data_IF_296656127173
#
_entry.id   IF_296656127173
#
_cell.length_a   1.000
_cell.length_b   1.000
_cell.length_c   1.000
_cell.angle_alpha   90.00
_cell.angle_beta   90.00
_cell.angle_gamma   90.00
#
_symmetry.space_group_name_H-M   'P 1'
#
loop_
_entity.id
_entity.type
_entity.pdbx_description
1 polymer ?
#
# COMPACT_ATOMS: atom_id res chain seq x y z
N UNK A 1 -13.15 -25.69 19.19
CA UNK A 1 -11.94 -25.61 19.32
C UNK A 1 -11.59 -26.06 18.36
N UNK A 2 -10.83 -24.96 17.47
CA UNK A 2 -10.69 -24.51 15.90
C UNK A 2 -9.31 -25.80 16.00
N UNK A 3 -9.33 -26.47 15.24
CA UNK A 3 -7.90 -27.67 15.03
C UNK A 3 -6.89 -26.92 14.18
N UNK A 4 -7.72 -25.60 13.46
CA UNK A 4 -6.63 -25.52 12.54
C UNK A 4 -5.76 -24.32 13.79
N UNK A 5 -6.12 -23.49 14.43
CA UNK A 5 -5.44 -23.04 15.34
C UNK A 5 -4.72 -23.62 16.31
N UNK A 6 -5.06 -24.52 16.50
CA UNK A 6 -3.81 -25.77 17.59
C UNK A 6 -2.94 -26.57 16.50
N UNK A 7 -3.21 -26.69 15.15
CA UNK A 7 -1.98 -27.11 14.56
C UNK A 7 -1.26 -25.92 14.47
N UNK A 8 -1.17 -24.71 13.88
CA UNK A 8 -1.20 -23.58 13.46
C UNK A 8 0.05 -23.53 15.21
N UNK A 9 -0.51 -23.14 16.23
CA UNK A 9 0.08 -22.81 17.78
C UNK A 9 1.00 -24.16 17.86
N UNK A 10 0.78 -25.76 17.69
CA UNK A 10 1.48 -26.58 17.73
C UNK A 10 3.24 -26.17 16.91
N UNK A 11 3.25 -26.02 15.27
CA UNK A 11 3.91 -25.36 14.70
C UNK A 11 4.44 -24.27 14.98
N UNK A 12 4.09 -23.26 15.51
CA UNK A 12 4.70 -21.61 15.64
C UNK A 12 5.91 -22.00 17.12
N UNK A 13 4.94 -23.03 18.21
CA UNK A 13 6.06 -23.19 19.64
C UNK A 13 7.61 -24.14 19.18
N UNK A 14 7.03 -24.60 17.60
CA UNK A 14 8.04 -25.83 16.97
C UNK A 14 8.63 -24.91 15.77
N UNK A 15 8.97 -23.42 16.00
CA UNK A 15 9.56 -22.15 14.76
C UNK A 15 11.02 -22.69 14.24
N UNK A 16 10.81 -22.55 12.75
CA UNK A 16 12.51 -23.32 12.27
C UNK A 16 13.09 -24.86 12.72
N UNK A 17 11.76 -25.58 13.26
CA UNK A 17 12.17 -26.88 13.51
C UNK A 17 11.05 -27.76 12.49
N UNK A 18 11.77 -29.12 12.18
CA UNK A 18 10.82 -29.87 11.80
C UNK A 18 10.00 -30.59 12.23
N UNK A 19 8.56 -30.48 12.56
CA UNK A 19 7.49 -31.01 12.79
C UNK A 19 7.18 -32.58 12.23
N UNK A 20 6.59 -33.99 12.97
CA UNK A 20 6.18 -34.84 12.24
C UNK A 20 4.62 -34.46 11.90
N UNK A 21 3.97 -34.58 10.59
CA UNK A 21 2.77 -34.68 10.77
C UNK A 21 2.51 -35.74 11.20
N UNK A 22 2.82 -37.05 11.56
CA UNK A 22 2.44 -37.90 12.68
C UNK A 22 2.08 -37.48 13.81
N UNK A 23 3.23 -36.62 14.76
CA UNK A 23 3.33 -36.17 16.01
C UNK A 23 2.10 -35.56 15.89
N UNK A 24 1.56 -34.59 15.14
CA UNK A 24 0.44 -33.19 15.28
C UNK A 24 -0.70 -34.15 15.51
N UNK A 25 -0.90 -35.34 14.33
CA UNK A 25 -1.88 -35.88 14.36
C UNK A 25 -2.10 -36.69 15.72
N UNK A 26 -1.39 -37.24 16.17
CA UNK A 26 -1.04 -38.15 17.37
C UNK A 26 -1.60 -36.94 18.48
N UNK A 27 -1.15 -35.96 18.89
CA UNK A 27 -1.17 -35.03 19.75
C UNK A 27 -3.07 -34.42 19.68
N UNK A 28 -3.03 -34.48 18.32
CA UNK A 28 -4.71 -33.70 18.19
C UNK A 28 -5.99 -34.70 18.36
N UNK A 29 -5.43 -36.25 18.20
CA UNK A 29 -6.26 -37.18 17.86
C UNK A 29 -7.23 -37.26 16.38
N UNK A 30 -6.67 -36.71 15.33
CA UNK A 30 -6.90 -36.71 13.95
C UNK A 30 -5.72 -36.93 12.62
N UNK A 31 -6.82 -37.71 11.84
CA UNK A 31 -5.70 -38.45 10.67
C UNK A 31 -4.61 -37.02 10.13
N UNK A 32 -3.43 -37.88 9.58
CA UNK A 32 -1.89 -37.47 8.86
C UNK A 32 -2.88 -36.62 7.67
N UNK A 33 -3.71 -36.90 6.65
CA UNK A 33 -4.24 -36.58 5.67
C UNK A 33 -4.82 -35.41 6.08
N UNK A 34 -5.70 -35.54 7.50
CA UNK A 34 -6.30 -34.31 7.98
C UNK A 34 -5.24 -32.96 8.19
N UNK A 35 -4.32 -33.00 8.83
CA UNK A 35 -3.27 -32.30 9.61
C UNK A 35 -2.94 -31.73 7.69
N UNK A 36 -2.36 -32.19 6.89
CA UNK A 36 -2.04 -31.86 5.49
C UNK A 36 -3.00 -30.97 5.06
N UNK A 37 -4.23 -31.46 5.17
CA UNK A 37 -4.93 -30.46 4.77
C UNK A 37 -5.14 -28.71 5.28
N UNK A 38 -5.22 -29.28 6.73
CA UNK A 38 -4.91 -28.03 7.23
C UNK A 38 -3.82 -26.94 7.18
N UNK A 39 -2.81 -27.55 7.46
CA UNK A 39 -1.33 -26.78 6.76
C UNK A 39 -1.58 -26.24 5.42
N UNK A 40 -2.13 -27.27 4.37
CA UNK A 40 -1.78 -26.49 3.01
C UNK A 40 -3.09 -24.92 3.12
N UNK A 41 -4.09 -25.00 4.27
CA UNK A 41 -5.03 -23.53 4.41
C UNK A 41 -3.95 -22.99 4.84
N UNK A 42 -2.82 -23.41 5.86
CA UNK A 42 -1.93 -22.19 6.82
C UNK A 42 -1.71 -21.74 5.80
N UNK A 43 -0.92 -22.78 4.67
CA UNK A 43 0.38 -22.04 3.08
C UNK A 43 -0.84 -20.70 2.44
N UNK A 44 -2.03 -21.39 2.35
CA UNK A 44 -2.86 -20.68 1.77
C UNK A 44 -3.25 -19.25 2.01
N UNK A 45 -3.34 -19.08 3.81
CA UNK A 45 -3.68 -18.32 4.28
C UNK A 45 -2.51 -17.29 4.66
N UNK A 46 -0.96 -17.37 3.91
CA UNK A 46 -0.06 -16.66 4.06
C UNK A 46 1.11 -17.56 4.84
N UNK A 47 0.67 -18.06 6.09
CA UNK A 47 2.35 -18.66 6.74
C UNK A 47 3.16 -19.20 5.84
N UNK A 48 4.04 -18.69 6.50
CA UNK A 48 5.43 -19.37 5.87
C UNK A 48 5.58 -20.79 6.51
N UNK A 49 4.91 -22.24 5.84
CA UNK A 49 4.97 -23.16 6.22
C UNK A 49 5.77 -24.16 5.22
N UNK A 50 6.58 -24.78 5.49
CA UNK A 50 7.60 -25.37 4.24
C UNK A 50 7.16 -27.00 4.47
N UNK A 51 6.53 -28.26 3.30
CA UNK A 51 6.19 -29.45 3.22
C UNK A 51 7.16 -30.24 3.01
N UNK A 52 8.17 -30.45 3.75
CA UNK A 52 9.24 -31.47 3.81
C UNK A 52 8.63 -32.90 3.25
N UNK A 53 8.31 -33.76 1.72
CA UNK A 53 7.76 -34.83 1.73
C UNK A 53 8.59 -35.80 2.54
N UNK A 54 7.92 -36.92 3.44
CA UNK A 54 7.83 -37.72 3.91
C UNK A 54 8.19 -36.87 5.70
N UNK A 55 8.82 -35.90 5.91
CA UNK A 55 9.09 -35.81 7.21
C UNK A 55 8.32 -35.15 8.07
N UNK A 56 7.82 -33.85 7.35
CA UNK A 56 6.92 -33.21 8.51
C UNK A 56 6.99 -31.74 7.80
N UNK A 57 6.52 -30.65 8.71
CA UNK A 57 6.21 -29.70 8.57
C UNK A 57 7.54 -28.67 9.11
N UNK A 58 7.95 -27.36 8.46
CA UNK A 58 9.19 -26.49 8.98
C UNK A 58 7.81 -25.38 9.16
N UNK A 59 7.51 -24.38 10.28
CA UNK A 59 7.58 -23.02 10.02
C UNK A 59 8.51 -22.21 10.25
N UNK A 60 7.99 -20.89 9.57
CA UNK A 60 9.20 -20.16 9.30
C UNK A 60 8.53 -18.54 10.04
N UNK A 61 7.54 -18.37 9.35
CA UNK A 61 6.72 -16.84 10.10
C UNK A 61 5.25 -16.55 9.36
N UNK A 62 5.05 -15.88 9.81
CA UNK A 62 3.67 -15.28 9.32
C UNK A 62 3.75 -13.81 9.20
N UNK A 63 4.57 -13.45 8.30
CA UNK A 63 4.73 -12.18 8.01
C UNK A 63 4.40 -11.47 6.68
N UNK A 64 3.50 -12.54 6.10
CA UNK A 64 2.53 -12.30 4.89
C UNK A 64 0.61 -12.25 5.67
N UNK A 65 0.63 -12.62 6.81
CA UNK A 65 -0.65 -12.78 7.70
C UNK A 65 -0.98 -11.28 8.32
N UNK A 66 -2.42 -10.88 8.26
CA UNK A 66 -3.05 -10.01 8.92
C UNK A 66 -3.26 -10.25 9.55
N UNK A 67 -2.75 -9.50 10.81
CA UNK A 67 -3.06 -9.16 12.29
C UNK A 67 -3.74 -8.06 12.89
N UNK A 68 -5.02 -7.52 13.65
CA UNK A 68 -5.03 -6.15 14.28
C UNK A 68 -4.64 -6.10 14.94
N UNK A 69 -4.47 -7.34 16.12
CA UNK A 69 -3.47 -6.60 17.21
C UNK A 69 -1.84 -6.46 17.25
N UNK A 70 -1.43 -7.37 16.16
CA UNK A 70 0.15 -7.10 15.73
C UNK A 70 0.03 -5.26 15.32
N UNK A 71 -0.74 -4.96 14.57
CA UNK A 71 -1.25 -3.61 13.79
C UNK A 71 -1.48 -2.43 14.84
N UNK A 72 -2.12 -2.71 16.07
CA UNK A 72 -2.69 -1.95 16.71
C UNK A 72 -1.25 -1.57 17.70
N UNK A 73 -0.48 -2.96 18.06
CA UNK A 73 0.63 -2.72 18.97
C UNK A 73 2.05 -1.78 18.56
N UNK A 74 1.86 -1.25 17.59
CA UNK A 74 2.90 -0.84 16.45
C UNK A 74 2.34 0.38 16.37
N UNK A 75 1.06 0.74 16.59
CA UNK A 75 0.94 2.33 16.19
C UNK A 75 0.87 3.34 17.45
N UNK A 76 1.66 4.30 17.21
CA UNK A 76 1.71 5.63 18.08
C UNK A 76 0.78 5.88 18.88
N UNK A 77 -0.88 5.97 18.45
CA UNK A 77 -1.59 6.25 19.09
C UNK A 77 -3.01 5.38 18.69
N UNK A 78 -2.83 4.18 19.03
CA UNK A 78 -4.14 2.47 18.70
C UNK A 78 -5.68 3.11 18.67
N UNK A 79 -5.79 3.95 19.89
CA UNK A 79 -7.02 4.41 20.51
C UNK A 79 -7.77 5.36 19.27
N UNK A 80 -7.15 5.97 18.49
CA UNK A 80 -7.60 6.96 17.33
C UNK A 80 -8.45 6.24 16.00
N UNK A 81 -8.18 4.96 15.90
CA UNK A 81 -8.35 3.73 14.79
C UNK A 81 -9.18 3.05 15.12
N UNK A 82 -10.32 2.78 14.26
CA UNK A 82 -11.01 1.34 14.01
C UNK A 82 -10.76 0.51 12.81
N UNK A 83 -9.94 -0.49 13.25
CA UNK A 83 -9.52 -1.36 12.46
C UNK A 83 -10.32 -2.29 11.38
N UNK A 84 -10.72 -2.40 10.37
CA UNK A 84 -11.25 -3.49 10.11
C UNK A 84 -10.13 -4.39 9.38
N UNK A 85 -10.15 -5.89 9.25
CA UNK A 85 -9.65 -6.28 8.42
C UNK A 85 -10.38 -7.57 7.65
N UNK A 86 -10.46 -7.56 6.56
CA UNK A 86 -11.42 -8.50 5.68
C UNK A 86 -10.84 -9.55 4.72
N UNK A 87 -11.51 -10.06 4.10
CA UNK A 87 -10.53 -11.58 3.30
C UNK A 87 -10.85 -10.64 1.96
N UNK A 88 -12.44 -10.45 1.77
CA UNK A 88 -13.19 -9.61 0.51
C UNK A 88 -13.93 -8.52 0.45
N UNK A 89 -13.27 -7.51 -0.28
CA UNK A 89 -14.25 -6.59 -0.42
C UNK A 89 -14.53 -5.93 -1.98
N UNK A 90 -15.52 -5.09 -1.79
CA UNK A 90 -15.61 -4.66 -3.65
C UNK A 90 -14.10 -3.65 -3.39
N UNK A 91 -14.36 -2.88 -2.61
CA UNK A 91 -13.84 -1.54 -2.62
C UNK A 91 -13.61 -0.84 -0.59
N UNK A 92 -12.33 -0.96 -0.51
CA UNK A 92 -12.03 -0.46 0.84
C UNK A 92 -12.24 1.23 0.93
N UNK A 93 -11.91 1.60 0.00
CA UNK A 93 -12.49 3.39 0.05
C UNK A 93 -13.90 3.45 0.46
N UNK A 94 -15.06 2.58 -0.41
CA UNK A 94 -16.50 2.34 -0.37
C UNK A 94 -17.16 1.85 1.37
N UNK A 95 -16.13 1.10 1.94
CA UNK A 95 -16.21 0.33 2.96
C UNK A 95 -15.92 1.48 4.11
N UNK A 96 -14.77 2.23 3.90
CA UNK A 96 -14.43 3.05 4.69
C UNK A 96 -15.57 4.71 4.77
N UNK A 97 -16.11 4.93 3.82
CA UNK A 97 -17.09 5.99 3.73
C UNK A 97 -18.33 5.34 4.15
N UNK A 98 -18.52 4.48 4.27
CA UNK A 98 -20.18 3.60 4.57
C UNK A 98 -19.72 4.06 5.84
N UNK A 99 -18.51 3.57 7.07
CA UNK A 99 -18.36 3.41 8.30
C UNK A 99 -18.31 5.28 8.46
N UNK A 100 -18.25 6.17 8.10
CA UNK A 100 -18.02 7.28 8.35
C UNK A 100 -18.94 8.07 9.10
N UNK A 101 -18.70 8.50 10.53
CA UNK A 101 -19.34 9.18 11.11
C UNK A 101 -18.82 10.44 11.50
N UNK A 102 -19.73 11.53 11.31
CA UNK A 102 -19.19 13.06 11.36
C UNK A 102 -18.76 13.48 12.56
N UNK A 103 -19.39 12.98 13.81
CA UNK A 103 -19.28 13.10 15.17
C UNK A 103 -18.55 12.90 15.88
N UNK A 104 -17.39 11.56 15.21
CA UNK A 104 -16.77 10.92 15.77
C UNK A 104 -15.01 11.29 15.11
N UNK A 105 -13.91 11.37 16.33
CA UNK A 105 -12.58 11.53 15.73
C UNK A 105 -12.23 10.42 15.68
N UNK A 106 -12.94 9.33 15.76
CA UNK A 106 -11.95 8.12 15.39
C UNK A 106 -11.86 8.02 13.47
N UNK A 107 -10.81 7.04 13.19
CA UNK A 107 -10.35 7.44 11.93
C UNK A 107 -10.91 5.46 11.45
N UNK A 108 -11.82 5.45 10.60
CA UNK A 108 -12.06 4.11 10.22
C UNK A 108 -10.78 3.73 8.99
N UNK A 109 -10.30 2.43 9.21
CA UNK A 109 -9.38 1.96 8.51
C UNK A 109 -9.77 0.78 7.98
N UNK A 110 -9.81 0.60 7.03
CA UNK A 110 -10.48 -0.80 6.26
C UNK A 110 -9.30 -1.40 5.86
N UNK A 111 -8.76 -3.16 6.30
CA UNK A 111 -7.57 -3.86 5.10
C UNK A 111 -8.15 -5.02 4.57
N UNK A 112 -8.02 -5.37 3.39
CA UNK A 112 -8.63 -5.97 2.53
C UNK A 112 -7.54 -7.41 2.24
N UNK A 113 -7.59 -8.39 2.40
CA UNK A 113 -6.86 -9.16 1.76
C UNK A 113 -7.09 -9.47 0.05
N UNK A 114 -8.16 -9.38 -0.45
CA UNK A 114 -8.96 -8.90 -1.83
C UNK A 114 -9.61 -7.51 -2.47
N UNK A 115 -9.26 -6.97 -3.31
CA UNK A 115 -11.10 -6.17 -3.79
C UNK A 115 -10.90 -6.65 -4.74
N UNK A 116 -12.42 -6.93 -5.62
CA UNK A 116 -13.06 -7.16 -6.38
C UNK A 116 -13.17 -6.08 -7.41
N UNK A 117 -13.07 -4.71 -7.14
CA UNK A 117 -13.32 -3.90 -7.52
C UNK A 117 -12.62 -2.54 -7.23
N UNK A 118 -11.03 -2.83 -7.15
CA UNK A 118 -10.16 -2.17 -6.29
C UNK A 118 -10.08 -0.62 -7.73
N UNK A 119 -10.08 0.86 -7.28
CA UNK A 119 -10.11 1.44 -8.50
C UNK A 119 -8.74 2.38 -7.56
N UNK A 120 -8.03 2.99 -9.14
CA UNK A 120 -7.10 3.87 -9.48
C UNK A 120 -7.73 5.04 -9.68
N UNK A 121 -7.00 6.07 -9.64
CA UNK A 121 -7.15 7.40 -10.41
C UNK A 121 -7.84 7.37 -12.25
N UNK A 122 -8.51 8.11 -12.43
CA UNK A 122 -9.53 8.39 -13.69
C UNK A 122 -9.80 7.42 -14.01
N UNK A 123 -10.84 6.58 -13.11
CA UNK A 123 -11.42 4.94 -13.05
C UNK A 123 -10.99 4.01 -13.45
N UNK A 124 -9.94 3.83 -13.49
CA UNK A 124 -8.83 2.89 -13.67
C UNK A 124 -8.81 1.38 -12.70
N UNK A 125 -8.69 0.71 -12.91
CA UNK A 125 -8.98 -0.52 -11.77
C UNK A 125 -7.38 -0.65 -11.32
N UNK A 126 -7.28 -0.83 -10.33
CA UNK A 126 -6.24 -1.80 -9.55
C UNK A 126 -6.50 -3.07 -9.06
N UNK A 127 -5.18 -3.81 -9.60
CA UNK A 127 -5.81 -5.12 -9.11
C UNK A 127 -5.08 -5.83 -8.12
N UNK A 128 -6.01 -6.66 -7.28
CA UNK A 128 -5.59 -6.53 -6.21
C UNK A 128 -5.99 -8.23 -5.54
N UNK A 129 -5.04 -8.92 -5.89
CA UNK A 129 -5.18 -10.26 -5.78
C UNK A 129 -5.34 -10.89 -3.90
N UNK A 130 -5.85 -12.16 -3.74
CA UNK A 130 -5.57 -11.93 -2.55
C UNK A 130 -4.19 -12.62 -1.56
N UNK A 131 -4.22 -11.73 -0.77
CA UNK A 131 -3.21 -11.95 -0.13
C UNK A 131 -1.58 -11.95 -0.65
N UNK A 132 -1.87 -10.69 -1.73
CA UNK A 132 -1.08 -10.21 -2.59
C UNK A 132 0.03 -9.03 -2.39
N UNK A 133 -0.81 -8.19 -1.62
CA UNK A 133 -0.79 -6.82 -1.04
C UNK A 133 -1.38 -6.24 0.09
N UNK A 134 -0.95 -4.89 0.09
CA UNK A 134 -1.89 -4.07 1.05
C UNK A 134 -2.94 -3.49 0.24
N UNK A 135 -4.28 -3.44 0.24
CA UNK A 135 -4.73 -2.83 0.23
C UNK A 135 -6.00 -2.33 1.11
N UNK A 136 -5.60 -1.19 1.17
CA UNK A 136 -5.60 -0.44 2.74
C UNK A 136 -6.66 1.29 2.00
N UNK A 137 -7.92 1.38 2.88
CA UNK A 137 -8.11 2.89 2.98
C UNK A 137 -8.15 3.64 4.52
N UNK A 138 -8.17 4.32 4.48
CA UNK A 138 -8.76 5.44 5.47
C UNK A 138 -9.43 6.67 5.21
N UNK A 139 -10.30 7.36 6.38
CA UNK A 139 -10.93 7.97 6.26
C UNK A 139 -10.73 9.35 6.94
N UNK A 140 -10.68 10.26 7.48
CA UNK A 140 -10.28 10.99 8.58
C UNK A 140 -10.85 12.87 8.28
N UNK A 141 -10.92 13.62 9.31
CA UNK A 141 -11.12 14.78 9.13
C UNK A 141 -10.40 15.67 9.18
N UNK A 142 -9.84 16.25 8.20
CA UNK A 142 -8.53 17.12 8.06
C UNK A 142 -9.29 18.37 8.80
N UNK A 143 -8.19 18.96 9.96
CA UNK A 143 -8.25 19.84 10.85
C UNK A 143 -7.66 21.31 9.98
N UNK A 144 -7.20 21.46 9.05
CA UNK A 144 -6.61 22.61 7.79
C UNK A 144 -7.61 22.46 6.48
N UNK A 145 -7.04 23.91 6.36
CA UNK A 145 -7.98 24.55 5.16
C UNK A 145 -7.55 23.84 3.84
N UNK A 146 -9.03 23.82 3.15
CA UNK A 146 -8.76 23.02 1.75
C UNK A 146 -7.84 23.31 1.04
N UNK A 147 -7.31 25.11 0.70
CA UNK A 147 -6.12 25.04 0.40
C UNK A 147 -4.97 24.18 -0.14
N UNK A 148 -4.66 23.39 1.41
CA UNK A 148 -4.15 22.28 1.58
C UNK A 148 -4.06 20.75 1.14
N UNK A 149 -5.53 20.93 0.55
CA UNK A 149 -6.09 19.71 0.12
C UNK A 149 -4.85 19.18 -1.32
N UNK A 150 -4.09 20.11 -2.30
CA UNK A 150 -3.56 19.52 -3.38
C UNK A 150 -1.80 19.16 -2.66
N UNK A 151 -1.61 19.68 -1.63
CA UNK A 151 -1.08 18.79 -0.82
C UNK A 151 -1.15 17.48 -0.23
N UNK A 152 -2.26 16.45 -0.14
CA UNK A 152 -2.22 15.45 0.51
C UNK A 152 -1.90 14.03 -0.16
N UNK A 153 -1.90 14.37 -1.41
CA UNK A 153 -1.66 12.91 -2.25
C UNK A 153 -0.05 13.10 -2.13
N UNK A 154 0.78 14.14 -2.53
CA UNK A 154 2.13 14.13 -2.21
C UNK A 154 2.96 13.86 -1.33
N UNK A 155 1.92 14.63 0.04
CA UNK A 155 2.15 14.00 1.70
C UNK A 155 1.94 12.63 1.83
N UNK A 156 1.31 11.89 1.63
CA UNK A 156 0.81 10.93 1.66
C UNK A 156 2.17 9.43 0.83
N UNK A 157 2.43 9.96 -0.39
CA UNK A 157 3.26 9.22 -1.16
C UNK A 157 4.56 9.39 -0.47
N UNK A 158 5.23 10.70 0.08
CA UNK A 158 5.91 10.39 1.22
C UNK A 158 5.76 9.76 2.17
N UNK A 159 5.35 9.48 3.11
CA UNK A 159 5.03 8.73 4.53
C UNK A 159 5.14 7.22 3.91
N UNK A 160 4.52 7.32 2.91
CA UNK A 160 4.40 5.52 2.44
C UNK A 160 6.18 5.12 1.92
N UNK A 161 6.43 5.96 0.85
CA UNK A 161 7.75 5.66 0.56
C UNK A 161 9.06 5.51 1.32
N UNK A 162 8.67 6.03 2.70
CA UNK A 162 9.39 6.02 3.82
C UNK A 162 9.38 4.84 4.58
N UNK A 163 8.33 4.74 4.83
CA UNK A 163 7.66 3.07 5.37
C UNK A 163 8.10 1.82 4.27
N UNK A 164 8.14 2.03 3.63
CA UNK A 164 8.86 1.07 2.34
C UNK A 164 10.30 1.15 2.56
N UNK A 165 10.76 2.54 2.66
CA UNK A 165 12.33 2.27 1.76
C UNK A 165 12.96 1.72 3.22
N UNK A 166 12.15 2.55 5.07
CA UNK A 166 12.73 1.19 5.93
C UNK A 166 12.23 0.02 6.24
N UNK A 167 11.54 -0.76 5.63
CA UNK A 167 11.08 -1.94 5.28
C UNK A 167 11.99 -2.83 4.32
N UNK A 168 12.27 -2.46 3.49
CA UNK A 168 12.81 -2.83 2.21
C UNK A 168 14.90 -2.66 2.59
N UNK A 169 15.20 -1.54 3.07
CA UNK A 169 16.62 -1.00 2.75
C UNK A 169 16.90 -0.67 1.81
N UNK A 170 16.49 0.06 0.86
CA UNK A 170 16.19 0.53 -0.67
C UNK A 170 15.52 1.96 -0.72
N UNK A 171 16.37 2.65 -1.48
CA UNK A 171 15.61 4.05 -2.14
C UNK A 171 14.06 3.62 -3.13
N UNK A 172 12.91 4.11 -2.89
CA UNK A 172 12.01 4.02 -3.87
C UNK A 172 12.04 5.38 -4.47
N UNK A 173 11.74 5.57 -5.68
CA UNK A 173 11.23 6.79 -6.13
C UNK A 173 9.92 7.25 -6.59
N UNK A 174 8.90 8.48 -6.74
CA UNK A 174 7.50 8.64 -6.91
C UNK A 174 7.46 9.38 -8.45
N UNK A 175 6.89 8.40 -9.05
CA UNK A 175 6.31 9.08 -10.51
C UNK A 175 5.23 9.75 -9.96
N UNK A 176 5.63 11.30 -10.71
CA UNK A 176 4.19 12.74 -10.16
C UNK A 176 2.81 11.75 -10.83
N UNK A 177 1.71 11.97 -9.72
CA UNK A 177 1.43 12.68 -8.50
C UNK A 177 1.90 11.42 -7.09
N UNK A 178 1.65 10.34 -7.85
CA UNK A 178 0.82 9.43 -6.61
C UNK A 178 1.46 7.82 -6.86
N UNK A 179 2.36 7.60 -7.53
CA UNK A 179 2.50 6.14 -7.80
C UNK A 179 4.26 5.83 -7.54
N UNK A 180 4.05 5.20 -6.58
CA UNK A 180 5.82 4.55 -5.90
C UNK A 180 6.19 3.57 -6.58
N UNK A 181 7.24 4.04 -7.31
CA UNK A 181 8.63 2.72 -8.52
C UNK A 181 9.57 2.49 -7.63
N UNK A 182 9.82 1.06 -8.11
CA UNK A 182 11.17 0.27 -7.81
C UNK A 182 11.97 -0.23 -8.31
N UNK A 183 13.10 -0.09 -9.04
CA UNK A 183 13.46 -0.57 -10.38
C UNK A 183 13.39 -0.08 -11.03
N UNK A 184 12.61 0.84 -11.72
CA UNK A 184 11.52 1.28 -12.70
C UNK A 184 10.57 0.40 -12.99
N UNK A 185 9.76 -0.18 -11.81
CA UNK A 185 8.55 -0.96 -11.86
C UNK A 185 7.79 -0.61 -10.50
N UNK A 186 5.90 -0.27 -11.33
CA UNK A 186 5.18 0.42 -9.95
C UNK A 186 4.98 -0.59 -9.27
N UNK A 187 5.37 -0.24 -7.88
CA UNK A 187 4.72 -1.18 -6.48
C UNK A 187 3.64 -0.37 -5.74
N UNK A 188 3.06 0.81 -5.79
CA UNK A 188 1.94 1.31 -5.08
C UNK A 188 1.40 2.30 -6.08
N UNK A 189 0.12 2.44 -5.72
CA UNK A 189 -0.54 3.22 -5.92
C UNK A 189 -1.53 4.53 -4.87
N UNK A 190 -1.86 5.36 -4.58
CA UNK A 190 -1.87 5.86 -3.95
C UNK A 190 -3.10 7.22 -4.59
N UNK A 191 -4.65 6.87 -4.06
CA UNK A 191 -5.36 7.41 -4.62
C UNK A 191 -6.08 8.66 -3.61
N UNK A 192 -6.47 9.40 -3.21
CA UNK A 192 -7.00 10.41 -2.33
C UNK A 192 -8.12 11.46 -3.00
N UNK A 193 -9.08 11.14 -2.07
CA UNK A 193 -10.63 11.66 -2.95
C UNK A 193 -11.23 12.21 -1.51
N UNK A 194 -12.03 13.40 -1.54
CA UNK A 194 -12.03 14.59 -0.51
C UNK A 194 -13.42 15.10 -0.70
N UNK A 195 -14.76 15.18 0.37
CA UNK A 195 -15.37 15.91 0.45
C UNK A 195 -15.25 17.21 0.84
N UNK A 196 -15.77 18.48 0.44
CA UNK A 196 -15.93 19.61 0.97
C UNK A 196 -17.17 20.73 1.46
N UNK A 197 -16.85 21.78 1.96
CA UNK A 197 -18.00 22.20 2.47
C UNK A 197 -17.54 23.24 2.17
N UNK A 198 -18.28 23.89 1.89
CA UNK A 198 -18.21 25.36 0.69
C UNK A 198 -18.54 26.61 1.51
N UNK A 199 -19.78 26.74 2.56
CA UNK A 199 -19.36 27.62 3.71
C UNK A 199 -18.66 27.69 4.22
N UNK A 200 -18.33 26.53 5.02
CA UNK A 200 -17.05 26.91 5.73
C UNK A 200 -15.19 26.35 5.73
N UNK A 201 -14.86 26.40 4.38
CA UNK A 201 -13.98 26.36 3.44
C UNK A 201 -13.31 25.09 3.99
N UNK A 202 -13.88 24.06 4.59
CA UNK A 202 -13.20 23.29 5.42
C UNK A 202 -13.38 21.56 4.70
N UNK A 203 -12.72 20.91 4.81
CA UNK A 203 -13.11 19.12 4.28
C UNK A 203 -14.01 19.11 5.45
N UNK A 204 -15.33 18.43 4.64
CA UNK A 204 -15.94 16.85 5.69
C UNK A 204 -15.49 16.38 6.04
N UNK A 205 -14.62 15.41 4.89
CA UNK A 205 -13.71 14.33 5.17
C UNK A 205 -12.86 14.23 3.94
N UNK A 206 -11.96 13.04 4.16
CA UNK A 206 -10.63 12.75 2.86
C UNK A 206 -10.68 11.23 3.02
N UNK A 207 -10.76 10.94 2.08
CA UNK A 207 -10.28 8.86 1.68
C UNK A 207 -8.95 9.43 1.66
N UNK A 208 -8.45 7.72 2.11
CA UNK A 208 -6.64 7.61 1.03
C UNK A 208 -6.81 6.43 0.79
N UNK A 209 -6.62 6.07 -0.13
CA UNK A 209 -6.65 4.64 -0.50
C UNK A 209 -5.37 4.13 -1.36
N UNK A 210 -4.77 3.18 -0.55
CA UNK A 210 -3.37 2.53 -0.96
C UNK A 210 -3.26 0.86 -1.19
N UNK A 211 -2.86 0.92 -2.64
CA UNK A 211 -2.41 -0.06 -2.90
C UNK A 211 -0.86 -0.54 -3.19
N UNK A 212 -0.49 -1.37 -2.41
CA UNK A 212 1.01 -1.71 -2.68
C UNK A 212 0.96 -3.53 -2.82
N UNK A 213 1.39 -3.89 -3.79
CA UNK A 213 2.07 -5.00 -4.33
C UNK A 213 3.06 -5.43 -3.62
N UNK A 214 2.89 -6.03 -2.71
CA UNK A 214 3.46 -6.35 -1.78
C UNK A 214 4.65 -8.09 -2.19
N UNK A 215 3.71 -9.04 -2.60
CA UNK A 215 4.27 -10.41 -2.35
C UNK A 215 4.06 -10.89 -3.85
N UNK A 216 5.28 -12.07 -4.20
CA UNK A 216 5.15 -12.71 -5.37
C UNK A 216 3.80 -12.34 -6.36
N UNK A 217 3.16 -12.10 -7.49
CA UNK A 217 2.29 -12.76 -7.92
C UNK A 217 2.26 -12.52 -9.60
N UNK A 218 1.44 -12.92 -10.61
CA UNK A 218 1.68 -13.04 -12.14
C UNK A 218 0.71 -11.55 -12.38
N UNK A 219 1.74 -10.92 -13.25
CA UNK A 219 0.65 -9.70 -13.87
C UNK A 219 -0.10 -9.90 -14.87
N UNK A 220 -1.61 -9.46 -15.39
CA UNK A 220 -1.96 -9.28 -16.79
C UNK A 220 -0.89 -8.64 -17.95
N UNK A 221 -0.57 -9.19 -19.00
CA UNK A 221 0.57 -8.75 -19.86
C UNK A 221 0.48 -6.95 -19.96
N UNK A 222 -0.96 -6.51 -19.88
CA UNK A 222 -1.04 -5.45 -19.87
C UNK A 222 -0.61 -4.42 -19.06
N UNK A 223 -0.14 -4.48 -17.88
CA UNK A 223 0.77 -4.41 -16.88
C UNK A 223 1.71 -4.67 -16.70
N UNK A 224 2.46 -5.80 -17.11
CA UNK A 224 3.18 -6.52 -16.33
C UNK A 224 4.71 -5.82 -17.04
N UNK A 225 4.97 -5.36 -18.06
CA UNK A 225 6.00 -4.43 -18.29
C UNK A 225 6.04 -2.91 -17.38
N UNK A 226 4.58 -3.06 -16.90
CA UNK A 226 5.13 -1.47 -16.04
C UNK A 226 4.94 -1.79 -14.36
N UNK A 227 4.23 -2.71 -13.85
CA UNK A 227 3.88 -3.02 -12.79
C UNK A 227 5.05 -4.23 -12.08
N UNK A 228 5.30 -4.22 -10.48
CA UNK A 228 5.97 -5.40 -10.42
C UNK A 228 5.60 -5.50 -8.27
N UNK A 229 5.79 -6.36 -8.07
CA UNK A 229 6.14 -6.68 -6.30
C UNK A 229 7.16 -6.14 -5.42
N UNK A 230 7.09 -5.54 -4.12
CA UNK A 230 8.50 -5.79 -3.07
C UNK A 230 9.09 -6.73 -3.32
N UNK A 231 8.82 -7.78 -3.11
CA UNK A 231 9.32 -8.80 -3.39
C UNK A 231 10.13 -9.75 -4.60
N UNK A 232 9.53 -9.45 -5.64
CA UNK A 232 9.83 -9.91 -6.98
C UNK A 232 11.35 -8.75 -7.01
N UNK A 233 11.24 -7.39 -6.96
CA UNK A 233 12.52 -6.55 -7.02
C UNK A 233 13.04 -6.43 -5.88
N UNK A 234 13.41 -7.16 -4.56
CA UNK A 234 14.38 -6.75 -3.70
C UNK A 234 14.57 -8.00 -2.94
N UNK A 235 13.72 -9.50 -3.01
CA UNK A 235 13.45 -11.02 -2.62
C UNK A 235 13.80 -10.45 -0.81
N UNK A 236 13.04 -9.30 -0.62
CA UNK A 236 12.78 -9.66 0.68
C UNK A 236 11.42 -9.50 0.98
N UNK A 237 11.03 -10.46 2.08
CA UNK A 237 9.60 -10.89 2.75
C UNK A 237 8.93 -10.03 3.55
N UNK A 238 8.46 -8.95 3.10
CA UNK A 238 8.19 -7.58 4.25
C UNK A 238 7.29 -8.60 5.26
N UNK A 239 7.55 -7.24 6.55
CA UNK A 239 6.06 -8.04 7.51
C UNK A 239 4.97 -6.55 7.24
N UNK A 240 3.99 -7.61 6.88
CA UNK A 240 2.75 -7.04 6.02
C UNK A 240 2.06 -5.96 7.71
N UNK A 241 2.02 -6.49 8.79
CA UNK A 241 1.22 -5.41 9.94
C UNK A 241 2.42 -4.57 10.33
N UNK A 242 3.95 -4.61 10.48
CA UNK A 242 4.68 -3.68 10.38
C UNK A 242 4.77 -2.48 9.54
N UNK A 243 4.64 -2.88 8.17
CA UNK A 243 4.89 -1.84 7.32
C UNK A 243 3.28 -0.90 7.32
N UNK A 244 1.83 -1.86 7.55
CA UNK A 244 0.69 -0.89 7.49
C UNK A 244 0.94 -0.02 8.86
N UNK A 245 1.28 -0.75 9.93
CA UNK A 245 1.08 0.55 11.10
C UNK A 245 2.67 1.36 10.92
N UNK A 246 3.74 1.43 10.54
CA UNK A 246 4.78 1.90 9.78
C UNK A 246 4.19 3.43 8.95
N UNK A 247 3.05 2.85 7.76
CA UNK A 247 2.11 3.91 6.83
C UNK A 247 1.47 4.48 7.86
N UNK A 248 1.04 3.97 8.79
CA UNK A 248 -0.48 4.84 9.81
C UNK A 248 0.32 5.93 10.32
N UNK A 249 1.07 5.86 11.03
CA UNK A 249 2.30 6.48 11.99
C UNK A 249 2.65 7.55 10.95
N UNK A 250 3.38 7.07 10.18
CA UNK A 250 4.30 8.25 9.01
C UNK A 250 3.10 9.08 8.44
N UNK A 251 2.17 8.54 7.65
CA UNK A 251 1.31 9.46 7.36
C UNK A 251 0.13 10.44 8.18
N UNK A 252 0.11 9.51 9.33
CA UNK A 252 -0.93 11.60 10.56
C UNK A 252 0.55 11.95 10.98
N UNK A 253 2.16 11.57 10.78
CA UNK A 253 3.02 12.44 11.25
C UNK A 253 3.24 13.34 10.02
N UNK A 254 3.03 13.29 8.68
CA UNK A 254 3.43 14.15 7.83
C UNK A 254 2.15 15.04 7.77
N UNK A 255 0.87 14.58 7.56
CA UNK A 255 -0.13 15.12 7.88
C UNK A 255 -0.75 16.14 8.78
N UNK A 256 -0.03 16.00 10.25
CA UNK A 256 0.18 16.86 10.95
C UNK A 256 1.02 18.66 10.58
N UNK A 257 1.55 17.97 9.87
CA UNK A 257 2.81 19.21 9.40
C UNK A 257 2.95 19.85 8.28
N UNK A 258 1.19 19.42 7.24
CA UNK A 258 1.22 19.71 5.72
C UNK A 258 1.19 21.20 5.74
N UNK A 259 1.21 21.82 6.49
CA UNK A 259 0.89 23.38 6.90
C UNK A 259 2.72 23.78 6.26
N UNK A 260 3.29 23.41 6.96
CA UNK A 260 4.65 23.74 7.61
C UNK A 260 5.60 22.74 5.99
N UNK A 261 5.31 22.31 5.00
CA UNK A 261 5.26 21.80 3.96
C UNK A 261 6.80 21.37 3.91
N UNK A 262 7.04 20.47 4.86
CA UNK A 262 8.64 20.24 5.29
C UNK A 262 8.75 18.72 4.21
N UNK A 263 7.58 17.66 3.97
CA UNK A 263 7.66 17.08 3.47
C UNK A 263 8.27 17.12 1.53
N UNK A 264 7.64 18.17 1.30
CA UNK A 264 8.11 18.49 0.17
C UNK A 264 9.83 18.33 -0.57
N UNK A 265 10.27 18.54 0.50
CA UNK A 265 12.00 17.97 0.10
C UNK A 265 12.12 16.66 -0.02
N UNK A 266 11.85 15.88 0.96
CA UNK A 266 11.70 14.47 0.54
C UNK A 266 10.94 14.07 -0.36
N UNK A 267 9.92 14.54 -1.13
CA UNK A 267 9.04 14.29 -2.14
C UNK A 267 10.34 14.74 -3.23
N UNK A 268 10.89 15.77 -3.58
CA UNK A 268 11.40 16.26 -4.68
C UNK A 268 12.63 15.28 -5.08
N UNK A 269 13.21 14.74 -3.31
CA UNK A 269 14.57 13.56 -3.49
C UNK A 269 13.90 12.61 -4.43
N UNK A 270 12.78 12.05 -4.25
CA UNK A 270 12.26 10.75 -4.63
C UNK A 270 11.32 11.02 -6.18
N UNK A 271 11.27 12.00 -6.76
CA UNK A 271 10.62 13.19 -8.49
C UNK A 271 11.61 11.64 -8.85
N UNK A 272 10.58 10.57 -9.49
CA UNK A 272 10.68 9.81 -10.90
C UNK A 272 11.34 10.76 -12.26
N UNK A 273 12.12 10.64 -13.23
CA UNK A 273 12.08 11.17 -14.37
C UNK A 273 12.54 12.73 -14.53
N UNK A 274 13.19 13.13 -12.83
CA UNK A 274 13.62 14.52 -12.67
C UNK A 274 14.84 14.70 -14.15
N UNK A 275 14.14 15.73 -14.69
CA UNK A 275 15.50 16.32 -15.80
C UNK A 275 15.30 15.47 -17.14
N UNK A 276 14.09 14.76 -17.44
CA UNK A 276 13.91 13.81 -18.71
C UNK A 276 12.85 14.66 -19.18
N UNK A 277 12.87 14.36 -20.37
CA UNK A 277 11.42 14.57 -21.70
C UNK A 277 10.44 13.58 -21.29
N UNK A 278 9.40 13.83 -20.87
CA UNK A 278 8.31 12.63 -20.94
C UNK A 278 7.31 13.35 -21.94
N UNK A 279 6.65 12.32 -21.64
CA UNK A 279 5.19 12.71 -22.73
C UNK A 279 3.73 12.79 -21.86
N UNK A 280 3.22 13.98 -20.75
CA UNK A 280 2.27 14.15 -20.31
C UNK A 280 0.89 14.53 -20.98
N UNK A 281 0.12 13.64 -20.76
CA UNK A 281 -1.50 12.96 -21.27
C UNK A 281 -2.51 14.13 -20.32
N UNK A 282 -3.05 14.93 -21.20
CA UNK A 282 -4.05 15.89 -20.47
C UNK A 282 -5.65 14.88 -20.94
N UNK A 283 -6.87 15.89 -20.84
CA UNK A 283 -8.33 15.43 -21.35
C UNK A 283 -8.05 15.24 -22.62
N UNK A 284 -7.37 16.04 -23.61
CA UNK A 284 -7.76 16.74 -24.72
C UNK A 284 -6.81 16.58 -25.87
N UNK A 285 -5.54 16.60 -24.82
CA UNK A 285 -4.26 16.58 -25.63
C UNK A 285 -2.73 16.08 -25.14
N UNK A 286 -1.95 15.78 -25.71
CA UNK A 286 -0.80 15.39 -25.39
C UNK A 286 0.61 16.48 -25.44
N UNK A 287 1.81 16.85 -24.52
CA UNK A 287 2.57 17.40 -24.99
C UNK A 287 4.11 16.66 -24.30
N UNK A 288 5.32 16.83 -25.27
CA UNK A 288 6.35 16.65 -24.38
C UNK A 288 6.98 17.46 -23.90
N UNK A 289 7.30 17.47 -22.89
CA UNK A 289 7.81 18.23 -21.77
C UNK A 289 9.15 17.55 -20.82
N UNK A 290 9.72 18.62 -20.70
CA UNK A 290 11.09 17.72 -19.65
C UNK A 290 10.99 18.36 -18.14
N UNK A 291 10.69 17.68 -17.42
CA UNK A 291 10.57 17.81 -16.03
C UNK A 291 11.66 18.67 -15.27
N UNK A 292 10.96 19.70 -14.14
CA UNK A 292 12.16 20.03 -13.80
C UNK A 292 11.86 19.74 -12.09
N UNK A 293 11.13 20.02 -11.44
CA UNK A 293 10.62 20.27 -10.04
C UNK A 293 9.49 20.05 -10.14
N UNK A 294 8.70 19.50 -8.53
CA UNK A 294 8.17 20.45 -8.28
C UNK A 294 7.81 21.41 -7.25
N UNK A 295 6.75 21.73 -7.25
CA UNK A 295 6.52 23.49 -6.67
C UNK A 295 6.19 23.18 -4.86
N UNK A 296 6.00 23.94 -3.88
CA UNK A 296 5.44 23.95 -2.60
C UNK A 296 4.28 23.57 -2.31
N UNK A 297 3.18 23.23 -3.60
CA UNK A 297 2.00 22.43 -3.20
C UNK A 297 2.26 20.98 -3.96
N UNK A 298 3.16 20.47 -4.42
CA UNK A 298 3.11 19.46 -5.34
C UNK A 298 2.82 19.46 -6.68
N UNK A 299 2.79 20.49 -7.01
CA UNK A 299 2.38 20.58 -8.56
C UNK A 299 3.77 21.00 -9.14
N UNK A 300 3.27 19.67 -10.68
CA UNK A 300 4.83 19.29 -11.16
C UNK A 300 5.35 20.73 -12.46
N UNK A 301 6.83 21.22 -12.14
CA UNK A 301 7.48 22.16 -12.92
C UNK A 301 7.73 21.29 -13.73
N UNK A 302 7.70 21.97 -15.44
CA UNK A 302 8.27 21.04 -16.56
C UNK A 302 8.42 22.67 -17.36
N UNK A 303 9.64 22.13 -18.41
CA UNK A 303 9.68 23.08 -19.01
C UNK A 303 9.35 23.22 -20.72
N UNK A 304 8.79 23.85 -21.28
CA UNK A 304 7.70 23.54 -22.26
C UNK A 304 8.52 24.39 -23.44
N UNK A 305 9.11 24.79 -24.19
CA UNK A 305 9.90 25.36 -25.31
C UNK A 305 10.59 26.78 -24.94
N UNK A 306 11.72 26.19 -24.03
CA UNK A 306 12.67 26.92 -23.00
C UNK A 306 11.68 28.13 -21.83
N UNK A 307 10.55 27.84 -21.81
CA UNK A 307 9.40 28.37 -20.75
C UNK A 307 9.18 27.06 -19.62
N UNK A 308 9.42 27.75 -18.09
CA UNK A 308 8.79 27.00 -17.41
C UNK A 308 7.16 27.15 -17.19
N UNK A 309 6.23 26.07 -16.85
CA UNK A 309 5.40 26.09 -16.59
C UNK A 309 4.85 25.19 -15.55
N UNK A 310 3.43 25.26 -14.64
CA UNK A 310 3.12 24.00 -13.52
C UNK A 310 2.05 23.47 -14.11
N UNK A 311 1.88 22.49 -13.90
CA UNK A 311 0.89 21.54 -14.34
C UNK A 311 0.18 21.16 -13.21
N UNK A 312 -1.04 21.22 -13.04
CA UNK A 312 -1.62 20.96 -11.86
C UNK A 312 -2.75 19.62 -12.37
N UNK A 313 -2.93 18.94 -13.29
CA UNK A 313 -3.37 17.82 -13.56
C UNK A 313 -2.97 17.14 -14.69
N UNK A 314 -2.70 16.01 -15.21
CA UNK A 314 -2.32 15.14 -16.10
C UNK A 314 -1.66 13.80 -15.71
N UNK A 315 -1.24 12.99 -16.81
CA UNK A 315 -0.47 12.02 -16.71
C UNK A 315 0.48 11.73 -17.19
N UNK A 316 1.84 11.05 -16.51
CA UNK A 316 3.44 10.86 -17.20
C UNK A 316 2.89 9.59 -18.17
N UNK A 317 2.73 9.69 -19.58
CA UNK A 317 2.77 8.71 -20.02
C UNK A 317 3.96 7.49 -20.29
N UNK A 318 5.01 8.47 -20.65
CA UNK A 318 6.37 7.57 -21.05
C UNK A 318 7.46 8.55 -21.14
N UNK A 319 8.44 8.08 -20.95
CA UNK A 319 10.26 9.15 -21.33
C UNK A 319 9.82 8.51 -22.74
N UNK A 320 10.82 9.82 -23.23
CA UNK A 320 11.14 10.03 -24.23
C UNK A 320 12.31 9.77 -24.90
N UNK A 321 12.62 8.81 -25.51
CA UNK A 321 14.06 8.50 -25.45
C UNK A 321 14.38 9.14 -27.12
N UNK A 322 15.03 10.13 -27.09
CA UNK A 322 16.22 10.85 -27.91
C UNK A 322 16.45 10.00 -28.66
N UNK A 323 16.12 9.50 -29.57
CA UNK A 323 16.98 8.65 -30.67
C UNK A 323 17.95 9.75 -31.07
N UNK A 324 19.69 10.10 -30.28
CA UNK A 324 20.08 10.60 -31.29
C UNK A 324 21.07 9.88 -32.41
#
# INVERSE_FOLDING_TARGET
MNLKEEVLKILKNNKDKLVSGTNIATKLNISRMYVNKIVKQLIDDGYEIVINKRAGYTYYNDNRVLDKARILDKLDNSDIYDIDILECIDSTNNFVKEKFNRNSDIIPVCIAEEQLAGRGRKGRSFLSTKGKGIYMSFLFKPNFDVEYGKRITTCVCVAVAKSLEEAIKQEVKIKWVNDIYLNNKKICGIITTGSTNLETNMFDYVIVGIGINLYHQDFPDEISMIASTVEDETKVIVNINTLVSSILNNVFKELKNIENNNYIVDYRKRLLMKNQEVEIKYIDHSEIVKIIDVDEDGELIVEYENEQKKVYSGEIVRMVISHE
#
